data_IF_018380987775
#
_entry.id   IF_018380987775
#
_cell.length_a   1.000
_cell.length_b   1.000
_cell.length_c   1.000
_cell.angle_alpha   90.00
_cell.angle_beta   90.00
_cell.angle_gamma   90.00
#
_symmetry.space_group_name_H-M   'P 1'
#
loop_
_entity.id
_entity.type
_entity.pdbx_description
1 polymer ?
#
# COMPACT_ATOMS: atom_id res chain seq x y z
N UNK A 1 -9.40 -46.72 29.30
CA UNK A 1 -10.32 -45.90 28.01
C UNK A 1 -11.05 -44.05 28.31
N UNK A 2 -11.37 -43.90 29.51
CA UNK A 2 -11.63 -42.14 29.59
C UNK A 2 -10.17 -41.15 29.28
N UNK A 3 -8.98 -41.87 29.57
CA UNK A 3 -7.59 -41.12 30.05
C UNK A 3 -6.94 -40.74 27.81
N UNK A 4 -7.06 -42.03 27.55
CA UNK A 4 -7.33 -42.02 26.20
C UNK A 4 -7.94 -41.04 25.10
N UNK A 5 -9.23 -41.15 25.46
CA UNK A 5 -10.19 -40.20 25.05
C UNK A 5 -10.29 -38.76 25.05
N UNK A 6 -9.22 -38.31 26.21
CA UNK A 6 -9.21 -36.98 26.86
C UNK A 6 -7.75 -36.15 26.57
N UNK A 7 -7.04 -37.47 25.55
CA UNK A 7 -5.80 -37.40 25.16
C UNK A 7 -5.87 -36.78 23.93
N UNK A 8 -6.83 -37.55 23.25
CA UNK A 8 -7.37 -37.21 21.73
C UNK A 8 -8.14 -36.63 21.15
N UNK A 9 -8.86 -35.53 22.41
CA UNK A 9 -9.50 -34.71 22.12
C UNK A 9 -8.38 -33.42 22.61
N UNK A 10 -7.84 -33.54 23.41
CA UNK A 10 -6.81 -32.20 23.49
C UNK A 10 -6.06 -32.20 22.39
N UNK A 11 -5.34 -32.70 22.19
CA UNK A 11 -4.69 -33.06 20.17
C UNK A 11 -5.77 -32.93 18.95
N UNK A 12 -6.90 -33.19 19.21
CA UNK A 12 -7.90 -32.78 18.47
C UNK A 12 -7.96 -30.68 18.40
N UNK A 13 -8.05 -30.54 19.55
CA UNK A 13 -8.25 -29.29 20.14
C UNK A 13 -7.12 -28.10 19.75
N UNK A 14 -5.62 -28.94 19.71
CA UNK A 14 -4.61 -27.83 19.24
C UNK A 14 -4.10 -28.06 18.30
N UNK A 15 -4.58 -29.49 17.31
CA UNK A 15 -4.52 -28.78 15.73
C UNK A 15 -5.56 -28.14 15.03
N UNK A 16 -6.54 -27.89 15.71
CA UNK A 16 -8.10 -26.90 15.03
C UNK A 16 -7.82 -25.29 15.35
N UNK A 17 -6.80 -25.40 16.79
CA UNK A 17 -6.42 -23.72 16.91
C UNK A 17 -5.49 -23.45 16.15
N UNK A 18 -4.85 -24.45 15.22
CA UNK A 18 -3.39 -23.57 14.60
C UNK A 18 -4.17 -23.62 12.77
N UNK A 19 -4.87 -23.80 12.40
CA UNK A 19 -5.57 -23.64 11.08
C UNK A 19 -6.21 -22.53 10.62
N UNK A 20 -6.66 -21.45 12.16
CA UNK A 20 -7.04 -20.32 11.32
C UNK A 20 -6.19 -18.79 11.95
N UNK A 21 -4.70 -18.79 11.33
CA UNK A 21 -4.26 -17.66 10.95
C UNK A 21 -4.50 -17.68 9.72
N UNK A 22 -5.51 -16.68 9.16
CA UNK A 22 -5.70 -15.95 7.99
C UNK A 22 -5.12 -14.81 7.96
N UNK A 23 -3.71 -15.37 7.01
CA UNK A 23 -2.78 -14.47 6.78
C UNK A 23 -3.30 -12.83 5.54
N UNK A 24 -3.93 -12.13 6.92
CA UNK A 24 -4.47 -11.16 5.86
C UNK A 24 -3.19 -10.70 4.67
N UNK A 25 -3.34 -11.02 3.03
CA UNK A 25 -2.51 -10.27 2.15
C UNK A 25 -2.68 -9.16 2.55
N UNK A 26 -1.50 -8.34 3.04
CA UNK A 26 -1.47 -6.85 2.85
C UNK A 26 -1.60 -6.53 1.23
N UNK A 27 -2.16 -5.72 0.97
CA UNK A 27 -2.74 -5.67 -0.67
C UNK A 27 -1.42 -4.78 -0.75
N UNK A 28 -0.56 -4.85 -2.06
CA UNK A 28 0.87 -4.47 -2.69
C UNK A 28 0.77 -2.88 -2.11
N UNK A 29 1.50 -2.11 -1.35
CA UNK A 29 1.68 -0.72 -1.53
C UNK A 29 0.99 -0.22 -0.16
N UNK A 30 0.07 -1.03 0.87
CA UNK A 30 -0.42 -0.58 2.12
C UNK A 30 0.41 -1.52 3.22
N UNK A 31 0.43 -0.68 3.99
CA UNK A 31 0.95 -1.72 5.46
C UNK A 31 0.06 -1.42 6.97
N UNK A 32 0.63 -2.00 7.39
CA UNK A 32 0.23 -1.11 8.72
C UNK A 32 0.39 0.32 9.16
N UNK A 33 1.06 0.59 8.31
CA UNK A 33 1.31 2.13 8.82
C UNK A 33 1.47 2.76 7.47
N UNK A 34 1.57 2.48 6.31
CA UNK A 34 1.30 3.62 5.19
C UNK A 34 0.46 2.83 3.88
N UNK A 35 -0.04 3.82 3.72
CA UNK A 35 -1.05 3.49 1.80
C UNK A 35 0.39 4.39 1.11
N UNK A 36 1.33 3.52 0.11
CA UNK A 36 1.83 4.30 -1.11
C UNK A 36 0.91 4.22 -2.29
N UNK A 37 0.68 5.55 -2.82
CA UNK A 37 0.06 5.96 -3.99
C UNK A 37 1.05 6.69 -4.92
N UNK A 38 1.25 6.19 -6.32
CA UNK A 38 1.67 6.77 -7.26
C UNK A 38 1.07 7.86 -7.81
N UNK A 39 1.91 8.95 -8.45
CA UNK A 39 1.31 9.16 -9.83
C UNK A 39 2.28 9.87 -10.41
N UNK A 40 2.71 10.10 -11.49
CA UNK A 40 3.36 10.96 -12.82
C UNK A 40 2.89 11.65 -13.26
N UNK A 41 3.85 12.80 -14.07
CA UNK A 41 2.89 13.78 -14.92
C UNK A 41 3.68 14.70 -15.20
N UNK A 42 3.75 15.69 -16.42
CA UNK A 42 5.15 16.50 -16.79
C UNK A 42 4.73 17.80 -15.44
N UNK A 43 6.30 17.77 -14.79
CA UNK A 43 6.78 18.47 -14.02
C UNK A 43 7.87 19.50 -14.77
N UNK A 44 8.61 19.32 -15.54
CA UNK A 44 8.80 19.42 -16.42
C UNK A 44 9.11 19.70 -18.21
N UNK A 45 9.31 20.42 -18.92
CA UNK A 45 9.49 20.83 -20.08
C UNK A 45 7.96 21.44 -20.94
N UNK A 46 7.50 21.24 -21.84
CA UNK A 46 6.28 22.39 -22.71
C UNK A 46 5.09 21.87 -21.96
N UNK A 47 4.62 20.66 -21.30
CA UNK A 47 3.54 20.63 -20.20
C UNK A 47 3.40 20.70 -18.92
N UNK A 48 4.51 21.28 -18.51
CA UNK A 48 4.79 21.31 -17.24
C UNK A 48 3.63 22.09 -16.39
N UNK A 49 3.02 22.85 -16.73
CA UNK A 49 1.74 23.65 -16.06
C UNK A 49 0.73 22.39 -16.08
N UNK A 50 0.61 21.67 -16.81
CA UNK A 50 -0.09 20.27 -16.06
C UNK A 50 -0.18 19.43 -14.81
N UNK A 51 1.43 20.03 -14.87
CA UNK A 51 2.41 18.61 -13.17
C UNK A 51 1.81 19.46 -12.01
N UNK A 52 0.64 20.73 -12.24
CA UNK A 52 0.18 21.56 -11.20
C UNK A 52 -0.77 20.51 -10.66
N UNK A 53 -1.50 19.71 -11.42
CA UNK A 53 -2.57 18.52 -10.51
C UNK A 53 -2.02 17.40 -9.89
N UNK A 54 -0.93 17.30 -10.16
CA UNK A 54 -0.08 16.06 -9.20
C UNK A 54 0.26 16.57 -8.15
N UNK A 55 0.78 18.58 -8.01
CA UNK A 55 0.66 18.78 -6.66
C UNK A 55 0.35 19.45 -5.90
N UNK A 56 -1.00 19.42 -6.31
CA UNK A 56 -1.76 19.28 -5.81
C UNK A 56 -2.63 18.51 -5.21
N UNK A 57 -2.16 17.22 -5.79
CA UNK A 57 -2.54 16.21 -5.20
C UNK A 57 -1.79 15.51 -3.81
N UNK A 58 -0.47 15.91 -4.16
CA UNK A 58 0.32 16.00 -3.14
C UNK A 58 0.36 16.52 -1.80
N UNK A 59 -0.61 18.23 -2.22
CA UNK A 59 -0.95 19.00 -0.89
C UNK A 59 -2.07 18.63 -0.28
N UNK A 60 -3.08 17.61 -0.86
CA UNK A 60 -4.04 16.99 -0.51
C UNK A 60 -3.45 15.87 0.37
N UNK A 61 -2.95 15.28 -0.23
CA UNK A 61 -2.30 14.00 0.91
C UNK A 61 -1.44 14.64 2.09
N UNK A 62 -1.03 15.79 1.52
CA UNK A 62 -0.11 16.21 2.66
C UNK A 62 -1.49 16.33 4.02
N UNK A 63 -2.62 17.14 3.28
CA UNK A 63 -3.71 17.24 4.73
C UNK A 63 -4.16 16.14 5.23
N UNK A 64 -4.24 14.99 4.37
CA UNK A 64 -5.10 13.96 5.02
C UNK A 64 -3.64 13.35 6.16
N UNK A 65 -2.23 13.19 5.86
CA UNK A 65 -1.84 12.85 7.03
C UNK A 65 -1.62 13.68 8.02
N UNK A 66 -1.59 14.83 7.97
CA UNK A 66 -1.78 15.96 8.97
C UNK A 66 -3.26 15.58 10.31
N UNK A 67 -4.43 15.15 9.45
CA UNK A 67 -5.57 14.86 10.26
C UNK A 67 -5.23 13.78 10.72
N UNK A 68 -4.09 12.91 10.85
CA UNK A 68 -4.18 11.38 11.15
C UNK A 68 -4.08 10.13 9.91
N UNK A 69 -4.39 10.91 8.88
CA UNK A 69 -4.02 9.39 7.88
C UNK A 69 -5.33 8.76 7.34
N UNK A 70 -5.47 7.79 7.03
CA UNK A 70 -6.28 6.34 6.96
C UNK A 70 -6.57 5.87 7.48
N UNK A 71 -7.52 5.53 8.06
CA UNK A 71 -7.16 4.59 9.42
C UNK A 71 -5.94 4.57 10.17
N UNK A 72 -5.23 5.79 10.56
CA UNK A 72 -3.91 5.71 11.33
C UNK A 72 -2.75 5.61 10.46
N UNK A 73 -3.14 5.17 9.04
CA UNK A 73 -2.28 4.81 7.68
C UNK A 73 -1.50 6.68 7.49
N UNK A 74 -0.42 6.88 7.20
CA UNK A 74 0.09 7.61 6.30
C UNK A 74 0.26 7.00 4.72
N UNK A 75 -0.46 7.94 3.89
CA UNK A 75 -0.17 8.06 2.83
C UNK A 75 1.48 8.63 2.33
N UNK A 76 2.07 7.83 2.03
CA UNK A 76 3.56 8.36 0.95
C UNK A 76 3.26 8.17 -0.32
N UNK A 77 3.33 9.82 -1.00
CA UNK A 77 3.27 9.84 -1.94
C UNK A 77 4.91 9.86 -3.08
N UNK A 78 4.69 9.15 -4.31
CA UNK A 78 5.13 8.83 -5.04
C UNK A 78 5.05 9.94 -6.71
N UNK A 79 5.63 10.71 -6.32
CA UNK A 79 5.74 11.72 -7.51
C UNK A 79 6.75 11.43 -8.54
N UNK A 80 6.79 11.32 -9.94
CA UNK A 80 7.44 11.14 -10.44
C UNK A 80 7.69 12.15 -11.85
N UNK A 81 8.02 12.96 -12.48
CA UNK A 81 8.13 13.84 -13.60
C UNK A 81 8.60 12.86 -15.04
N UNK A 82 7.49 12.54 -15.63
CA UNK A 82 7.91 12.17 -17.01
C UNK A 82 7.82 12.76 -18.44
N UNK A 83 8.00 14.42 -17.81
CA UNK A 83 8.22 15.45 -19.34
C UNK A 83 7.07 14.96 -20.41
N UNK A 84 5.91 14.33 -20.20
CA UNK A 84 5.01 14.10 -20.83
C UNK A 84 5.26 13.24 -22.14
N UNK A 85 6.66 12.34 -21.50
CA UNK A 85 7.18 11.35 -22.55
C UNK A 85 7.09 10.21 -22.04
N UNK A 86 5.88 9.22 -23.04
CA UNK A 86 5.79 7.60 -22.79
C UNK A 86 6.82 7.03 -22.50
N UNK A 87 7.72 6.75 -22.61
CA UNK A 87 8.83 5.92 -22.64
C UNK A 87 9.09 6.43 -20.98
N UNK A 88 9.71 7.62 -20.60
CA UNK A 88 9.91 7.79 -19.35
C UNK A 88 9.31 6.95 -18.30
N UNK A 89 6.94 7.75 -18.39
CA UNK A 89 6.31 6.91 -17.67
C UNK A 89 6.66 5.55 -17.75
N UNK A 90 6.42 4.46 -18.50
CA UNK A 90 7.16 3.11 -18.61
C UNK A 90 8.22 2.86 -17.15
N UNK A 91 9.21 3.75 -17.40
CA UNK A 91 10.16 3.22 -16.66
C UNK A 91 9.53 3.99 -14.86
N UNK A 92 8.96 4.95 -15.00
CA UNK A 92 8.48 5.14 -13.83
C UNK A 92 7.39 4.40 -13.23
N UNK A 93 6.52 3.57 -14.09
CA UNK A 93 5.79 2.78 -13.31
C UNK A 93 6.14 1.50 -12.34
N UNK A 94 7.32 1.06 -13.50
CA UNK A 94 7.90 0.36 -13.37
C UNK A 94 8.63 0.32 -11.54
N UNK A 95 9.27 1.64 -11.45
CA UNK A 95 9.60 1.99 -10.07
C UNK A 95 8.71 1.83 -9.58
N UNK A 96 7.54 2.86 -9.31
CA UNK A 96 6.59 2.83 -8.74
C UNK A 96 5.85 0.73 -8.44
N UNK A 97 5.83 0.25 -9.36
CA UNK A 97 5.53 -1.18 -8.54
C UNK A 97 6.68 -1.86 -7.90
N UNK A 98 7.73 -2.41 -8.72
CA UNK A 98 9.07 -2.85 -7.81
C UNK A 98 9.27 -2.35 -6.73
#
# INVERSE_FOLDING_TARGET
>A
MRKKNLVIMLVCVVFLSTAVIAVAKAERGVTDTEIRIGQWGPQTGPAALWGAVARGTGCYFNMINAEGGIHGRKITYFLRDDGYMPPKTKAIVKELVE
#
